data_IF_434405808754
#
_entry.id   IF_434405808754
#
_cell.length_a   1.000
_cell.length_b   1.000
_cell.length_c   1.000
_cell.angle_alpha   90.00
_cell.angle_beta   90.00
_cell.angle_gamma   90.00
#
_symmetry.space_group_name_H-M   'P 1'
#
loop_
_entity.id
_entity.type
_entity.pdbx_description
1 polymer ?
#
# COMPACT_ATOMS: atom_id res chain seq x y z
N UNK A 1 43.24 -17.39 -66.48
CA UNK A 1 43.75 -16.34 -67.24
C UNK A 1 45.25 -16.78 -67.31
N UNK A 2 45.90 -16.85 -68.23
CA UNK A 2 47.56 -17.03 -68.80
C UNK A 2 48.19 -16.25 -67.78
N UNK A 3 49.43 -16.80 -66.81
CA UNK A 3 49.85 -16.09 -66.02
C UNK A 3 50.73 -14.40 -65.87
N UNK A 4 50.71 -14.50 -67.61
CA UNK A 4 51.21 -13.30 -68.03
C UNK A 4 50.08 -12.30 -68.05
N UNK A 5 49.11 -12.58 -68.43
CA UNK A 5 48.28 -11.67 -68.44
C UNK A 5 47.65 -11.24 -66.89
N UNK A 6 47.56 -12.33 -65.96
CA UNK A 6 47.75 -12.02 -64.52
C UNK A 6 48.93 -10.62 -63.83
N UNK A 7 49.99 -10.95 -64.65
CA UNK A 7 51.48 -10.15 -64.43
C UNK A 7 51.30 -9.02 -64.46
N UNK A 8 50.44 -8.87 -65.96
CA UNK A 8 50.20 -7.32 -66.53
C UNK A 8 49.50 -6.81 -65.67
N UNK A 9 48.20 -7.22 -65.24
CA UNK A 9 46.79 -6.83 -64.71
C UNK A 9 47.55 -6.32 -62.91
N UNK A 10 48.93 -6.91 -62.76
CA UNK A 10 49.60 -6.70 -61.57
C UNK A 10 50.18 -5.45 -61.40
N UNK A 11 51.20 -5.40 -62.17
CA UNK A 11 52.30 -4.15 -62.82
C UNK A 11 51.49 -2.99 -63.11
N UNK A 12 50.11 -2.91 -63.76
CA UNK A 12 49.25 -1.67 -64.00
C UNK A 12 48.38 -1.53 -62.74
N UNK A 13 48.30 -1.96 -61.87
CA UNK A 13 47.86 -1.77 -60.81
C UNK A 13 48.81 -1.09 -59.86
N UNK A 14 50.28 -1.59 -59.52
CA UNK A 14 50.82 -0.89 -58.91
C UNK A 14 51.83 0.68 -59.46
N UNK A 15 50.94 0.71 -60.65
CA UNK A 15 51.63 2.12 -61.47
C UNK A 15 50.93 2.89 -61.43
N UNK A 16 49.55 2.51 -61.31
CA UNK A 16 48.09 3.13 -60.73
C UNK A 16 48.21 3.82 -59.40
N UNK A 17 48.45 2.74 -58.58
CA UNK A 17 49.05 2.92 -57.40
C UNK A 17 49.93 4.09 -57.22
N UNK A 18 51.26 3.85 -57.71
CA UNK A 18 52.25 4.44 -57.46
C UNK A 18 51.95 6.28 -57.89
N UNK A 19 51.13 6.40 -59.06
CA UNK A 19 51.06 7.27 -59.82
C UNK A 19 49.75 8.29 -58.66
N UNK A 20 48.79 7.68 -58.01
CA UNK A 20 48.01 8.26 -57.12
C UNK A 20 48.73 8.83 -56.04
N UNK A 21 50.25 7.99 -55.45
CA UNK A 21 50.99 8.48 -54.33
C UNK A 21 51.33 9.58 -55.02
N UNK A 22 52.21 9.56 -56.34
CA UNK A 22 52.99 10.64 -56.86
C UNK A 22 51.92 12.06 -56.65
N UNK A 23 50.83 12.17 -57.30
CA UNK A 23 49.18 13.05 -57.13
C UNK A 23 49.09 13.68 -55.76
N UNK A 24 49.22 12.75 -54.83
CA UNK A 24 48.81 12.81 -53.75
C UNK A 24 49.75 13.72 -52.89
N UNK A 25 51.12 13.12 -52.93
CA UNK A 25 52.45 13.86 -52.46
C UNK A 25 52.43 15.29 -52.30
N UNK A 26 51.45 15.85 -53.56
CA UNK A 26 51.59 17.45 -53.90
C UNK A 26 50.02 18.27 -53.06
N UNK A 27 49.72 17.25 -52.25
CA UNK A 27 48.09 18.17 -51.64
C UNK A 27 47.86 17.83 -50.23
N UNK A 28 47.84 19.12 -49.56
CA UNK A 28 48.46 18.53 -47.98
C UNK A 28 46.99 17.39 -47.63
N UNK A 29 46.22 17.59 -47.93
CA UNK A 29 44.95 16.58 -47.77
C UNK A 29 45.15 15.07 -47.38
N UNK A 30 45.76 14.30 -47.81
CA UNK A 30 46.04 12.96 -47.95
C UNK A 30 46.34 11.63 -46.99
N UNK A 31 45.43 11.65 -46.26
CA UNK A 31 45.86 10.80 -44.69
C UNK A 31 45.45 9.04 -44.63
N UNK A 32 44.17 8.69 -45.30
CA UNK A 32 43.53 7.53 -45.43
C UNK A 32 44.42 6.63 -46.72
N UNK A 33 44.34 7.28 -47.90
CA UNK A 33 44.25 6.91 -49.49
C UNK A 33 45.13 6.50 -49.47
N UNK A 34 46.84 7.42 -49.36
CA UNK A 34 47.73 7.35 -49.15
C UNK A 34 48.58 6.41 -48.19
N UNK A 35 47.81 5.98 -47.29
CA UNK A 35 48.19 4.74 -46.51
C UNK A 35 47.80 3.29 -47.03
N UNK A 36 46.68 3.15 -47.36
CA UNK A 36 46.43 2.52 -48.20
C UNK A 36 47.25 1.71 -49.56
N UNK A 37 47.19 2.68 -50.52
CA UNK A 37 47.58 2.88 -51.85
C UNK A 37 49.64 2.51 -51.42
N UNK A 38 49.78 2.96 -50.33
CA UNK A 38 51.48 2.50 -50.07
C UNK A 38 51.46 1.05 -49.26
N UNK A 39 50.84 0.63 -48.62
CA UNK A 39 50.28 0.11 -47.91
C UNK A 39 50.52 -1.88 -48.81
N UNK A 40 49.64 -1.39 -50.20
CA UNK A 40 49.54 -2.12 -51.15
C UNK A 40 50.61 -2.16 -52.06
N UNK A 41 51.56 -1.79 -52.25
CA UNK A 41 52.84 -2.00 -52.67
C UNK A 41 53.68 -1.94 -52.31
N UNK A 42 53.77 -2.18 -50.40
CA UNK A 42 54.93 -2.88 -50.10
C UNK A 42 54.50 -4.10 -50.24
N UNK A 43 53.55 -4.18 -49.70
CA UNK A 43 52.60 -6.06 -49.67
C UNK A 43 53.29 -6.51 -50.79
N UNK A 44 53.15 -5.63 -51.56
CA UNK A 44 52.87 -6.54 -53.43
C UNK A 44 54.42 -6.65 -54.41
N UNK A 45 55.00 -5.79 -53.42
CA UNK A 45 56.47 -5.79 -53.83
C UNK A 45 57.51 -6.55 -53.68
N UNK A 46 56.76 -7.20 -52.00
CA UNK A 46 57.59 -8.03 -51.01
C UNK A 46 56.76 -9.07 -50.79
N UNK A 47 55.64 -9.44 -51.99
CA UNK A 47 54.48 -10.54 -52.08
C UNK A 47 54.76 -11.53 -53.24
N UNK A 48 53.45 -11.53 -53.27
CA UNK A 48 53.27 -12.60 -54.46
C UNK A 48 53.21 -12.08 -55.86
N UNK A 49 53.35 -10.69 -55.97
CA UNK A 49 53.66 -9.82 -57.08
C UNK A 49 55.34 -10.24 -57.87
N UNK A 50 56.23 -10.16 -56.58
CA UNK A 50 57.69 -10.28 -56.78
C UNK A 50 58.07 -11.54 -57.43
N UNK A 51 57.36 -12.76 -56.40
CA UNK A 51 57.71 -14.25 -56.65
C UNK A 51 57.03 -14.60 -58.21
N UNK A 52 55.92 -13.71 -58.53
CA UNK A 52 55.41 -14.49 -59.60
C UNK A 52 56.57 -13.41 -61.24
N UNK A 53 57.43 -12.05 -60.77
CA UNK A 53 57.85 -11.73 -61.53
C UNK A 53 59.16 -12.27 -61.35
N UNK A 54 59.94 -12.96 -60.82
CA UNK A 54 60.98 -13.78 -60.79
C UNK A 54 60.80 -14.85 -61.55
N UNK A 55 59.53 -15.71 -61.24
CA UNK A 55 58.81 -16.43 -62.18
C UNK A 55 59.32 -16.71 -63.54
N UNK A 56 58.94 -15.11 -63.97
CA UNK A 56 59.05 -14.88 -65.93
C UNK A 56 60.16 -14.55 -66.04
N UNK A 57 61.05 -13.96 -64.89
CA UNK A 57 62.63 -13.65 -65.37
C UNK A 57 63.26 -15.02 -65.74
N UNK A 58 62.80 -16.07 -64.76
CA UNK A 58 63.82 -17.54 -64.85
C UNK A 58 63.30 -17.87 -66.03
N UNK A 59 61.95 -17.68 -66.47
CA UNK A 59 61.33 -18.67 -68.04
C UNK A 59 61.71 -17.75 -69.52
N UNK A 60 62.28 -16.76 -68.87
CA UNK A 60 63.14 -16.34 -70.51
C UNK A 60 64.23 -16.69 -70.22
N UNK A 61 65.36 -16.91 -69.50
CA UNK A 61 66.35 -17.52 -69.93
C UNK A 61 66.37 -19.18 -70.17
N UNK A 62 65.07 -19.48 -69.75
CA UNK A 62 64.75 -21.06 -69.75
C UNK A 62 64.56 -21.57 -71.87
N UNK A 63 65.43 -22.36 -72.02
CA UNK A 63 66.20 -22.92 -73.16
C UNK A 63 64.64 -24.11 -73.47
N UNK A 64 63.80 -24.27 -74.42
CA UNK A 64 63.08 -25.51 -74.32
C UNK A 64 63.88 -26.95 -74.44
N UNK A 65 64.29 -28.13 -73.72
CA UNK A 65 64.81 -29.06 -73.70
C UNK A 65 65.21 -29.82 -75.30
N UNK A 66 63.64 -29.72 -75.69
CA UNK A 66 62.94 -30.28 -76.84
C UNK A 66 64.10 -29.78 -78.47
N UNK A 67 63.22 -28.43 -78.51
CA UNK A 67 63.58 -27.38 -79.46
C UNK A 67 65.07 -26.83 -79.80
N UNK A 68 65.34 -26.64 -78.71
CA UNK A 68 66.93 -26.01 -77.79
C UNK A 68 66.50 -24.63 -78.31
N UNK A 69 65.28 -24.22 -78.81
CA UNK A 69 65.19 -22.98 -78.91
C UNK A 69 64.53 -21.74 -77.80
N UNK A 70 64.94 -20.83 -77.26
CA UNK A 70 64.19 -19.79 -76.20
C UNK A 70 62.47 -20.23 -76.28
N UNK A 71 61.88 -20.76 -74.61
CA UNK A 71 61.13 -21.37 -74.46
C UNK A 71 59.89 -19.99 -74.84
N UNK A 72 59.74 -18.89 -74.82
CA UNK A 72 59.29 -17.94 -75.45
C UNK A 72 60.10 -17.86 -76.76
N UNK A 73 58.77 -17.41 -77.69
CA UNK A 73 59.08 -16.58 -78.91
C UNK A 73 59.66 -15.17 -79.17
N UNK A 74 59.46 -14.94 -79.79
CA UNK A 74 60.41 -13.75 -79.65
C UNK A 74 59.73 -12.13 -79.29
N UNK A 75 58.27 -12.36 -80.32
CA UNK A 75 57.19 -11.58 -79.48
C UNK A 75 56.98 -11.38 -78.28
N UNK A 76 56.59 -12.81 -77.85
CA UNK A 76 56.23 -12.88 -76.36
C UNK A 76 57.39 -13.18 -75.10
N UNK A 77 58.73 -13.08 -75.67
CA UNK A 77 59.78 -12.65 -75.33
C UNK A 77 60.18 -11.00 -74.78
N UNK A 78 60.28 -10.54 -76.23
CA UNK A 78 60.13 -8.80 -75.62
C UNK A 78 59.07 -8.44 -75.05
N UNK A 79 57.53 -8.66 -75.36
CA UNK A 79 56.00 -8.30 -74.02
C UNK A 79 56.82 -8.61 -72.73
N UNK A 80 57.19 -9.75 -72.02
CA UNK A 80 57.94 -10.44 -71.15
C UNK A 80 58.90 -9.35 -70.78
N UNK A 81 60.09 -8.82 -71.14
CA UNK A 81 60.95 -8.38 -71.13
C UNK A 81 60.48 -6.92 -70.67
N UNK A 82 59.38 -5.82 -71.58
CA UNK A 82 58.89 -5.01 -71.06
C UNK A 82 58.06 -4.68 -70.00
N UNK A 83 57.53 -5.97 -70.05
CA UNK A 83 56.73 -6.22 -68.63
C UNK A 83 57.75 -6.23 -67.39
N UNK A 84 58.66 -6.67 -67.03
CA UNK A 84 59.70 -6.71 -66.25
C UNK A 84 60.11 -5.32 -66.18
N UNK A 85 60.50 -4.87 -67.16
CA UNK A 85 61.31 -3.30 -67.08
C UNK A 85 59.92 -2.46 -66.52
N UNK A 86 59.25 -2.49 -66.91
CA UNK A 86 57.51 -1.52 -66.21
C UNK A 86 58.09 -1.83 -64.56
N UNK A 87 58.04 -3.21 -63.76
CA UNK A 87 58.04 -3.79 -63.15
C UNK A 87 59.14 -3.55 -62.14
N UNK A 88 60.44 -3.02 -62.53
CA UNK A 88 61.54 -2.68 -61.77
C UNK A 88 61.40 -0.83 -61.80
N UNK A 89 61.27 -0.23 -62.92
CA UNK A 89 60.86 0.77 -62.87
C UNK A 89 59.87 1.07 -61.24
N UNK A 90 59.17 0.74 -61.49
CA UNK A 90 58.06 0.96 -60.18
C UNK A 90 58.96 0.27 -58.97
N UNK A 91 59.60 -0.77 -59.05
CA UNK A 91 60.17 -1.43 -57.30
C UNK A 91 61.35 -0.51 -57.29
N UNK A 92 61.90 -0.17 -58.34
CA UNK A 92 63.15 1.07 -58.05
C UNK A 92 62.87 2.13 -57.32
N UNK A 93 61.31 2.74 -57.95
CA UNK A 93 61.31 4.41 -57.62
C UNK A 93 60.74 4.25 -56.24
N UNK A 94 60.11 2.83 -55.72
CA UNK A 94 59.35 2.56 -54.27
C UNK A 94 60.54 2.27 -53.52
N UNK A 95 61.50 1.67 -54.08
CA UNK A 95 62.85 1.25 -53.06
C UNK A 95 64.09 2.78 -52.59
N UNK A 96 63.87 3.91 -53.99
CA UNK A 96 64.90 4.77 -54.25
C UNK A 96 64.53 6.11 -53.12
N UNK A 97 62.76 5.89 -53.32
CA UNK A 97 62.44 6.71 -52.26
C UNK A 97 62.45 6.26 -50.61
N UNK A 98 63.54 5.94 -50.27
CA UNK A 98 63.41 5.18 -48.92
C UNK A 98 63.15 6.52 -47.73
N UNK A 99 63.18 7.54 -47.60
CA UNK A 99 63.33 8.74 -47.39
C UNK A 99 61.84 8.64 -46.82
N UNK A 100 60.45 8.56 -47.90
CA UNK A 100 59.24 8.67 -47.83
C UNK A 100 58.77 7.33 -47.44
N UNK A 101 59.49 6.25 -47.43
CA UNK A 101 59.12 4.77 -46.69
C UNK A 101 59.13 5.39 -45.32
N UNK A 102 59.94 5.36 -44.61
CA UNK A 102 60.20 6.14 -42.99
C UNK A 102 59.26 6.55 -42.87
N UNK A 103 59.18 8.23 -43.28
CA UNK A 103 58.02 9.10 -43.19
C UNK A 103 57.10 8.26 -43.28
N UNK A 104 56.18 7.29 -43.95
CA UNK A 104 54.86 6.74 -44.01
C UNK A 104 54.75 5.71 -42.42
N UNK A 105 55.83 5.38 -42.76
CA UNK A 105 56.13 4.26 -41.33
C UNK A 105 55.76 4.88 -40.37
N UNK A 106 56.60 5.75 -40.09
CA UNK A 106 56.43 6.56 -38.71
C UNK A 106 54.96 6.81 -38.71
N UNK A 107 54.20 8.41 -39.94
CA UNK A 107 52.80 8.31 -39.71
C UNK A 107 51.98 7.35 -39.57
N UNK A 108 52.09 6.05 -40.04
CA UNK A 108 51.21 5.30 -40.18
C UNK A 108 51.42 4.38 -38.17
N UNK A 109 52.29 4.16 -37.76
CA UNK A 109 52.67 4.22 -36.02
C UNK A 109 51.87 5.27 -35.54
N UNK A 110 52.17 6.40 -35.95
CA UNK A 110 51.74 7.26 -35.26
C UNK A 110 49.78 7.70 -34.91
N UNK A 111 49.50 7.42 -37.00
CA UNK A 111 47.85 7.25 -36.59
C UNK A 111 47.31 6.05 -35.93
N UNK A 112 47.95 4.79 -36.03
CA UNK A 112 47.79 3.62 -35.13
C UNK A 112 47.76 3.64 -33.89
N UNK A 113 49.29 4.63 -32.89
CA UNK A 113 48.51 4.89 -31.77
C UNK A 113 47.32 5.95 -31.29
N UNK A 114 47.51 7.04 -32.19
CA UNK A 114 46.06 7.87 -32.11
C UNK A 114 44.58 7.05 -32.25
N UNK A 115 44.88 6.33 -33.02
CA UNK A 115 43.22 5.46 -32.89
C UNK A 115 43.29 4.75 -31.70
N UNK A 116 44.65 3.70 -31.07
CA UNK A 116 44.12 3.55 -30.08
C UNK A 116 43.65 3.99 -28.57
N UNK A 117 44.75 5.36 -28.80
CA UNK A 117 44.17 5.99 -27.61
C UNK A 117 42.57 6.59 -27.23
N UNK A 118 42.24 6.86 -29.14
CA UNK A 118 40.69 7.24 -28.91
C UNK A 118 39.94 6.10 -28.12
N UNK A 119 40.43 4.97 -28.98
CA UNK A 119 39.56 3.45 -28.42
C UNK A 119 39.81 3.52 -27.04
N UNK A 120 40.58 3.56 -26.57
CA UNK A 120 40.59 3.29 -24.60
C UNK A 120 40.09 4.80 -23.88
N UNK A 121 39.95 6.10 -24.65
CA UNK A 121 38.98 6.85 -24.19
C UNK A 121 37.97 7.10 -24.51
N UNK A 122 37.12 6.34 -25.57
CA UNK A 122 35.68 5.99 -25.66
C UNK A 122 35.72 4.49 -24.82
N UNK A 123 36.49 3.56 -24.39
CA UNK A 123 36.07 2.79 -23.31
C UNK A 123 36.15 3.54 -22.21
N UNK A 124 36.85 4.12 -21.77
CA UNK A 124 36.92 4.59 -20.27
C UNK A 124 35.48 5.71 -20.09
N UNK A 125 35.24 6.55 -20.91
CA UNK A 125 33.66 7.29 -21.24
C UNK A 125 32.70 6.08 -21.10
N UNK A 126 32.92 5.47 -21.53
CA UNK A 126 31.39 4.11 -21.88
C UNK A 126 31.28 4.04 -20.23
N UNK A 127 32.78 3.03 -19.42
CA UNK A 127 32.45 2.72 -18.03
C UNK A 127 32.00 3.75 -17.20
N UNK A 128 32.95 4.95 -17.35
CA UNK A 128 32.16 6.08 -15.94
C UNK A 128 31.14 6.25 -16.54
N UNK A 129 30.78 6.17 -17.44
CA UNK A 129 28.71 6.54 -17.75
C UNK A 129 27.93 5.05 -17.09
N UNK A 130 28.48 3.78 -17.78
CA UNK A 130 27.94 2.62 -17.25
C UNK A 130 28.12 2.51 -15.33
N UNK A 131 28.99 3.11 -14.36
CA UNK A 131 29.35 3.28 -13.17
C UNK A 131 28.59 4.31 -12.72
N UNK A 132 28.10 5.53 -13.14
CA UNK A 132 27.32 6.71 -12.42
C UNK A 132 25.64 6.38 -13.21
N UNK A 133 25.52 5.25 -14.03
CA UNK A 133 23.72 4.70 -14.48
C UNK A 133 24.06 3.78 -13.02
N UNK A 134 24.86 3.06 -12.58
CA UNK A 134 24.98 2.27 -11.54
C UNK A 134 24.58 2.85 -10.30
N UNK A 135 25.51 3.71 -10.37
CA UNK A 135 25.39 4.30 -8.54
C UNK A 135 23.76 5.49 -9.03
N UNK A 136 23.30 6.11 -10.01
CA UNK A 136 22.04 6.41 -9.49
C UNK A 136 21.02 5.09 -9.32
N UNK A 137 20.67 4.46 -10.31
CA UNK A 137 20.33 2.55 -9.58
C UNK A 137 20.16 2.37 -8.51
N UNK A 138 21.08 2.52 -7.20
CA UNK A 138 21.01 2.45 -6.37
C UNK A 138 20.87 3.13 -5.52
N UNK A 139 21.03 4.31 -5.79
CA UNK A 139 20.35 5.52 -5.17
C UNK A 139 18.82 5.92 -5.25
N UNK A 140 18.30 5.22 -5.93
CA UNK A 140 16.81 5.14 -6.32
C UNK A 140 16.64 4.00 -5.62
N UNK A 141 17.00 2.73 -5.82
CA UNK A 141 16.68 1.82 -4.71
C UNK A 141 16.40 1.84 -2.87
N UNK A 142 17.94 2.56 -2.84
CA UNK A 142 17.82 3.27 -1.57
C UNK A 142 16.77 4.15 -0.66
N UNK A 143 16.16 5.04 -1.65
CA UNK A 143 15.23 5.98 -1.53
C UNK A 143 14.12 5.07 -1.47
N UNK A 144 13.69 4.44 -2.08
CA UNK A 144 12.48 3.31 -2.22
C UNK A 144 12.66 2.63 -0.67
N UNK A 145 13.85 2.03 -0.73
CA UNK A 145 13.26 1.27 0.63
C UNK A 145 13.23 1.68 1.93
N UNK A 146 13.78 3.50 2.13
CA UNK A 146 13.49 4.12 3.32
C UNK A 146 12.10 4.56 3.10
N UNK A 147 11.62 5.00 1.78
CA UNK A 147 9.90 5.20 2.14
C UNK A 147 9.18 4.40 2.54
N UNK A 148 9.57 3.24 1.51
CA UNK A 148 8.89 1.61 2.47
C UNK A 148 8.99 1.70 4.00
N UNK A 149 9.93 1.93 4.47
CA UNK A 149 10.38 1.52 6.12
C UNK A 149 9.68 2.95 6.99
N UNK A 150 9.34 3.95 6.33
CA UNK A 150 8.82 4.93 6.48
C UNK A 150 7.32 4.86 6.82
N UNK A 151 6.88 4.28 5.53
CA UNK A 151 5.66 3.58 5.59
C UNK A 151 4.53 3.11 6.61
N UNK A 152 5.72 2.06 6.38
CA UNK A 152 5.75 0.97 7.35
C UNK A 152 5.68 1.22 8.92
N UNK A 153 6.27 2.06 9.31
CA UNK A 153 6.53 3.26 10.69
C UNK A 153 5.23 3.79 10.65
N UNK A 154 4.52 4.65 9.97
CA UNK A 154 3.45 5.26 10.07
C UNK A 154 2.42 3.83 10.50
N UNK A 155 2.46 3.37 9.46
CA UNK A 155 0.84 2.58 10.02
C UNK A 155 1.13 1.55 10.96
N UNK A 156 2.36 1.38 11.27
CA UNK A 156 2.37 0.65 12.47
C UNK A 156 1.79 1.46 13.92
N UNK A 157 2.14 2.80 13.72
CA UNK A 157 1.70 3.95 14.47
C UNK A 157 -0.32 3.93 14.43
N UNK A 158 -0.46 3.94 13.47
CA UNK A 158 -2.23 4.01 13.09
C UNK A 158 -2.65 2.89 13.94
N UNK A 159 -2.30 1.42 13.38
CA UNK A 159 -2.92 0.72 14.08
C UNK A 159 -3.06 0.60 15.51
N UNK A 160 -1.47 1.29 15.64
CA UNK A 160 -1.40 0.94 17.56
C UNK A 160 -2.24 2.35 18.52
N UNK A 161 -2.67 3.41 17.55
CA UNK A 161 -3.43 4.30 17.81
C UNK A 161 -5.04 4.05 18.29
N UNK A 162 -5.39 3.22 16.94
CA UNK A 162 -6.65 2.57 16.88
C UNK A 162 -6.44 1.58 17.77
N UNK A 163 -5.74 0.70 18.05
CA UNK A 163 -5.67 0.20 19.13
C UNK A 163 -6.24 0.49 20.65
N UNK A 164 -5.31 1.16 21.16
CA UNK A 164 -5.49 1.96 22.28
C UNK A 164 -7.05 2.71 22.47
N UNK A 165 -7.48 3.80 21.05
CA UNK A 165 -9.00 3.82 21.33
C UNK A 165 -9.81 2.62 21.32
N UNK A 166 -9.44 1.59 20.60
CA UNK A 166 -10.66 0.70 21.02
C UNK A 166 -10.74 -0.05 22.56
N UNK A 167 -9.42 -0.25 22.99
CA UNK A 167 -9.02 -0.54 24.38
C UNK A 167 -9.94 0.16 25.07
N UNK A 168 -9.84 1.92 25.14
CA UNK A 168 -10.55 2.92 25.93
C UNK A 168 -12.06 2.37 26.07
N UNK A 169 -12.53 2.75 24.72
CA UNK A 169 -13.74 2.35 24.33
C UNK A 169 -14.52 1.22 25.34
N UNK A 170 -13.45 0.26 24.98
CA UNK A 170 -14.08 -1.38 25.72
C UNK A 170 -14.08 -1.04 27.12
N UNK A 171 -13.03 -0.22 27.65
CA UNK A 171 -13.11 -0.01 29.37
C UNK A 171 -14.22 0.95 29.76
N UNK A 172 -14.30 1.62 29.25
CA UNK A 172 -15.98 2.67 29.45
C UNK A 172 -17.08 1.98 29.09
N UNK A 173 -17.23 1.41 28.03
CA UNK A 173 -18.77 0.67 28.44
C UNK A 173 -18.29 -0.30 29.02
N UNK A 174 -17.46 -0.95 29.13
CA UNK A 174 -17.83 -1.92 30.73
C UNK A 174 -17.53 -1.16 31.96
N UNK A 175 -16.82 0.59 32.13
CA UNK A 175 -17.52 0.67 33.28
C UNK A 175 -19.24 1.48 33.09
N UNK A 176 -19.75 1.71 32.22
CA UNK A 176 -21.08 2.10 31.85
C UNK A 176 -22.11 0.67 32.54
N UNK A 177 -21.72 -0.45 32.09
CA UNK A 177 -22.31 -1.88 32.26
C UNK A 177 -22.43 -1.67 33.94
N UNK A 178 -21.18 -1.96 34.60
CA UNK A 178 -21.19 -2.00 35.89
C UNK A 178 -21.82 -1.09 36.66
N UNK A 179 -21.86 0.15 36.36
CA UNK A 179 -22.87 1.22 36.85
C UNK A 179 -24.22 0.64 36.39
N UNK A 180 -24.72 0.76 35.34
CA UNK A 180 -26.14 0.13 35.20
C UNK A 180 -26.46 -1.59 36.34
N UNK A 181 -25.69 -1.97 36.26
CA UNK A 181 -26.34 -2.91 37.24
C UNK A 181 -26.00 -2.67 38.51
N UNK A 182 -25.18 -1.51 39.31
CA UNK A 182 -25.36 -1.15 40.50
C UNK A 182 -26.52 -0.56 40.65
N UNK A 183 -26.58 -0.06 39.79
CA UNK A 183 -27.87 1.38 40.12
C UNK A 183 -28.94 0.56 39.77
N UNK A 184 -29.43 -0.81 39.02
CA UNK A 184 -30.11 -1.71 38.76
C UNK A 184 -30.53 -2.31 40.33
N UNK A 185 -29.23 -3.17 41.15
CA UNK A 185 -29.07 -3.37 42.15
C UNK A 185 -29.69 -2.80 43.23
N UNK A 186 -29.28 -1.48 43.32
CA UNK A 186 -30.15 -0.48 44.55
C UNK A 186 -31.12 -0.40 44.48
N UNK A 187 -31.94 0.28 42.83
CA UNK A 187 -33.50 0.09 42.95
C UNK A 187 -34.18 -0.93 43.23
N UNK A 188 -33.74 -2.19 42.51
CA UNK A 188 -34.36 -3.57 43.44
C UNK A 188 -34.30 -3.48 45.00
N UNK A 189 -33.44 -2.98 45.51
CA UNK A 189 -32.97 -3.26 46.89
C UNK A 189 -34.57 -2.09 47.52
N UNK A 190 -34.33 -1.01 46.85
CA UNK A 190 -34.88 0.13 47.71
C UNK A 190 -36.56 -0.29 47.13
N UNK A 191 -37.29 -1.38 45.85
CA UNK A 191 -38.09 -1.76 45.46
C UNK A 191 -38.42 -3.06 46.91
N UNK A 192 -37.61 -3.33 47.51
CA UNK A 192 -37.88 -4.71 48.47
C UNK A 192 -37.95 -3.65 49.81
N UNK A 193 -37.00 -3.11 49.68
CA UNK A 193 -37.01 -2.41 51.24
C UNK A 193 -38.78 -1.97 51.63
N UNK A 194 -38.90 -1.21 50.60
CA UNK A 194 -40.51 -0.59 50.25
C UNK A 194 -41.50 -1.27 50.71
N UNK A 195 -41.34 -2.96 49.70
CA UNK A 195 -42.41 -3.98 50.30
C UNK A 195 -42.12 -4.22 50.91
N UNK A 196 -41.49 -4.61 51.87
CA UNK A 196 -41.16 -4.91 53.25
C UNK A 196 -41.78 -4.46 54.00
N UNK A 197 -41.85 -2.65 54.39
CA UNK A 197 -42.49 -1.59 54.51
C UNK A 197 -43.57 -1.96 54.70
N UNK A 198 -44.28 -2.09 53.48
CA UNK A 198 -45.95 -2.09 53.34
C UNK A 198 -46.69 -2.91 53.82
N UNK A 199 -45.84 -4.22 53.63
CA UNK A 199 -46.41 -5.74 54.80
C UNK A 199 -45.91 -5.52 56.32
N UNK A 200 -45.29 -4.70 56.55
CA UNK A 200 -45.13 -4.60 57.80
C UNK A 200 -45.74 -3.60 58.54
N UNK A 201 -46.37 -2.35 58.08
CA UNK A 201 -47.40 -1.38 58.32
C UNK A 201 -49.15 -2.25 57.90
N UNK A 202 -49.25 -2.70 56.66
CA UNK A 202 -50.45 -3.94 56.39
C UNK A 202 -50.92 -4.57 58.10
N UNK A 203 -49.58 -5.56 58.36
CA UNK A 203 -49.73 -6.69 59.22
C UNK A 203 -49.70 -6.09 60.74
N UNK A 204 -49.52 -4.10 61.05
CA UNK A 204 -49.57 -4.58 62.29
C UNK A 204 -50.19 -3.69 62.38
N UNK A 205 -51.86 -3.20 61.67
CA UNK A 205 -52.98 -2.92 61.86
C UNK A 205 -53.91 -4.19 62.20
N UNK A 206 -54.67 -4.12 63.05
CA UNK A 206 -55.82 -5.32 63.54
C UNK A 206 -57.03 -4.62 62.38
N UNK A 207 -57.16 -6.16 61.94
CA UNK A 207 -58.23 -6.53 61.27
C UNK A 207 -60.00 -6.13 61.97
N UNK A 208 -60.81 -5.58 61.68
CA UNK A 208 -62.54 -5.95 62.28
C UNK A 208 -62.45 -4.03 63.02
N UNK A 209 -63.63 -4.31 63.73
CA UNK A 209 -63.77 -3.02 64.66
C UNK A 209 -62.85 -2.81 65.73
N UNK A 210 -62.12 -3.65 66.16
CA UNK A 210 -61.22 -2.96 67.35
C UNK A 210 -59.66 -2.11 66.39
N UNK A 211 -59.50 -2.77 65.08
CA UNK A 211 -58.58 -2.18 64.09
C UNK A 211 -59.38 -0.53 64.31
N UNK A 212 -60.59 -0.64 63.27
CA UNK A 212 -61.25 0.12 62.84
C UNK A 212 -61.39 1.41 63.78
N UNK A 213 -61.63 1.24 65.08
CA UNK A 213 -61.84 2.34 66.59
C UNK A 213 -60.30 2.58 66.65
N UNK A 214 -59.29 2.32 66.86
CA UNK A 214 -58.12 2.89 66.65
C UNK A 214 -57.56 3.41 65.27
N UNK A 215 -58.14 3.06 63.86
CA UNK A 215 -57.36 3.62 62.83
C UNK A 215 -58.34 5.19 63.01
N UNK A 216 -59.60 5.17 63.27
CA UNK A 216 -60.61 6.34 63.48
C UNK A 216 -59.64 7.83 64.75
N UNK A 217 -58.96 6.97 65.57
CA UNK A 217 -58.57 7.90 66.27
C UNK A 217 -57.50 8.10 65.73
N UNK A 218 -56.89 7.69 64.92
CA UNK A 218 -55.20 8.22 64.36
C UNK A 218 -56.21 9.31 63.39
N UNK A 219 -56.79 8.78 62.62
CA UNK A 219 -57.31 9.68 61.50
C UNK A 219 -57.79 11.02 62.05
N UNK A 220 -58.48 11.12 63.38
CA UNK A 220 -59.26 12.16 64.08
C UNK A 220 -57.60 12.82 64.32
N UNK A 221 -56.64 12.27 65.01
CA UNK A 221 -55.40 12.73 65.10
C UNK A 221 -55.04 14.02 64.12
N UNK A 222 -54.55 12.92 62.71
CA UNK A 222 -53.40 13.62 61.83
C UNK A 222 -54.50 14.60 60.62
N UNK A 223 -56.03 14.74 61.27
CA UNK A 223 -56.72 15.77 60.19
C UNK A 223 -56.34 17.30 61.18
N UNK A 224 -56.12 17.09 62.28
CA UNK A 224 -56.24 18.55 63.26
C UNK A 224 -57.17 19.50 63.61
N UNK A 225 -58.41 19.33 62.75
CA UNK A 225 -59.66 19.71 62.40
C UNK A 225 -60.52 18.76 62.59
N UNK A 226 -61.85 19.33 63.80
CA UNK A 226 -62.56 18.54 63.26
C UNK A 226 -63.99 18.48 61.79
N UNK A 227 -63.63 19.86 61.23
CA UNK A 227 -64.86 19.63 59.99
C UNK A 227 -63.68 18.89 58.90
N UNK A 228 -62.43 18.97 59.01
CA UNK A 228 -61.88 18.05 58.04
C UNK A 228 -61.34 16.03 58.80
N UNK A 229 -62.22 16.11 59.87
CA UNK A 229 -62.30 14.85 60.35
C UNK A 229 -63.39 14.39 60.12
N UNK A 230 -64.11 15.08 60.28
CA UNK A 230 -66.05 14.95 59.82
C UNK A 230 -66.56 14.76 58.38
N UNK A 231 -65.56 15.25 57.18
CA UNK A 231 -65.28 15.31 56.27
C UNK A 231 -64.89 13.60 55.34
N UNK A 232 -63.76 13.33 56.08
CA UNK A 232 -63.06 12.82 55.65
C UNK A 232 -63.65 11.23 56.26
N UNK A 233 -64.73 10.99 57.64
CA UNK A 233 -65.26 9.75 57.85
C UNK A 233 -66.66 9.81 56.82
N UNK A 234 -67.10 11.17 56.30
CA UNK A 234 -68.53 11.06 55.53
C UNK A 234 -68.03 10.46 54.02
N UNK A 235 -66.71 10.29 53.45
CA UNK A 235 -65.99 10.08 52.46
C UNK A 235 -65.71 8.07 52.63
N UNK A 236 -65.54 7.92 54.61
CA UNK A 236 -65.31 6.61 54.48
C UNK A 236 -66.13 6.10 54.28
N UNK A 237 -67.68 6.61 54.76
CA UNK A 237 -68.88 5.75 54.93
C UNK A 237 -69.21 5.88 53.46
N UNK A 238 -69.06 6.99 52.52
CA UNK A 238 -69.25 6.49 51.18
C UNK A 238 -68.69 5.63 50.50
N UNK A 239 -67.24 5.00 50.40
CA UNK A 239 -67.04 4.60 49.82
C UNK A 239 -67.29 3.06 50.68
N UNK A 240 -67.76 2.71 51.72
CA UNK A 240 -68.61 1.76 52.39
C UNK A 240 -69.35 1.30 52.27
N UNK A 241 -70.62 2.28 51.83
CA UNK A 241 -72.12 2.39 51.41
C UNK A 241 -72.11 1.96 49.90
N UNK A 242 -70.97 2.16 49.04
CA UNK A 242 -70.83 2.29 47.87
C UNK A 242 -70.77 0.10 47.63
N UNK A 243 -69.87 -0.42 48.27
CA UNK A 243 -69.51 -1.35 47.83
C UNK A 243 -70.77 -2.53 48.63
N UNK A 244 -71.11 -2.23 49.81
CA UNK A 244 -72.82 -2.68 50.37
C UNK A 244 -73.94 -2.60 50.11
N UNK A 245 -73.66 -1.55 48.83
CA UNK A 245 -75.11 -1.42 47.76
C UNK A 245 -74.80 -1.81 46.26
N UNK A 246 -73.67 -2.47 46.44
CA UNK A 246 -72.89 -2.71 44.44
C UNK A 246 -71.83 -3.89 45.21
N UNK A 247 -71.94 -5.02 45.74
CA UNK A 247 -70.74 -5.84 46.17
C UNK A 247 -70.32 -6.57 44.74
N UNK A 248 -71.38 -6.65 44.34
CA UNK A 248 -70.02 -7.34 42.80
C UNK A 248 -69.75 -6.59 41.84
N UNK A 249 -70.03 -5.12 42.62
CA UNK A 249 -68.93 -4.66 41.30
C UNK A 249 -67.52 -4.17 42.05
N UNK A 250 -66.40 -4.84 41.00
CA UNK A 250 -65.36 -4.58 41.44
C UNK A 250 -64.88 -3.29 41.55
N UNK A 251 -64.99 -2.11 40.62
CA UNK A 251 -63.96 -1.14 40.50
C UNK A 251 -64.73 -0.19 41.88
N UNK A 252 -65.55 -0.85 43.09
CA UNK A 252 -66.34 -0.14 44.08
C UNK A 252 -64.80 -0.98 45.27
N UNK A 253 -64.96 -2.01 44.75
CA UNK A 253 -64.00 -3.35 45.96
C UNK A 253 -62.33 -2.54 45.48
N UNK A 254 -61.96 -1.68 44.48
CA UNK A 254 -60.73 -1.28 44.19
C UNK A 254 -60.54 0.46 44.72
N UNK A 255 -59.59 0.83 45.22
CA UNK A 255 -59.20 2.15 45.29
C UNK A 255 -57.93 2.27 44.96
N UNK A 256 -57.52 3.05 43.44
CA UNK A 256 -56.19 3.10 43.33
C UNK A 256 -55.37 4.27 44.55
N UNK A 257 -54.26 4.02 44.87
CA UNK A 257 -53.79 4.22 45.39
C UNK A 257 -53.09 6.25 45.36
N UNK A 258 -53.09 6.09 44.06
CA UNK A 258 -52.63 7.42 42.88
C UNK A 258 -53.85 8.62 42.85
N UNK A 259 -55.06 7.57 43.35
CA UNK A 259 -56.45 8.27 43.19
C UNK A 259 -56.61 9.93 43.93
N UNK A 260 -56.33 10.83 43.31
CA UNK A 260 -55.92 12.50 44.08
C UNK A 260 -57.14 12.51 44.87
N UNK A 261 -58.54 12.10 44.55
CA UNK A 261 -59.50 12.29 44.78
C UNK A 261 -59.46 11.55 46.50
N UNK A 262 -58.96 10.37 47.09
CA UNK A 262 -58.89 9.22 47.57
C UNK A 262 -57.66 10.09 48.69
N UNK A 263 -56.60 10.61 47.85
CA UNK A 263 -55.75 11.35 48.27
C UNK A 263 -55.65 12.72 49.19
N UNK A 264 -56.61 13.11 48.47
CA UNK A 264 -57.03 14.44 49.06
C UNK A 264 -57.94 14.47 50.56
N UNK A 265 -58.53 13.51 50.23
CA UNK A 265 -60.01 13.18 51.01
C UNK A 265 -59.49 12.01 52.37
N UNK A 266 -58.85 11.25 52.48
CA UNK A 266 -58.02 10.26 53.26
C UNK A 266 -57.09 9.93 53.05
N UNK A 267 -56.56 9.82 51.85
CA UNK A 267 -55.03 9.32 51.73
C UNK A 267 -54.09 10.35 52.72
N UNK A 268 -54.00 11.46 52.67
CA UNK A 268 -53.33 12.19 53.41
C UNK A 268 -52.76 12.12 54.74
N UNK A 269 -53.81 11.53 55.42
CA UNK A 269 -54.36 11.49 56.38
C UNK A 269 -53.34 9.76 56.99
N UNK A 270 -52.73 9.68 58.13
CA UNK A 270 -51.82 8.40 58.83
C UNK A 270 -53.00 7.22 58.96
N UNK A 271 -54.66 7.92 59.66
CA UNK A 271 -55.88 6.65 60.09
C UNK A 271 -56.22 6.60 58.85
N UNK A 272 -56.33 7.60 58.14
CA UNK A 272 -56.90 6.82 56.64
C UNK A 272 -57.57 5.64 56.14
N UNK A 273 -55.58 5.35 55.57
CA UNK A 273 -55.10 4.52 55.24
C UNK A 273 -55.14 2.94 56.21
N UNK A 274 -54.75 3.26 57.42
CA UNK A 274 -55.45 2.17 58.95
C UNK A 274 -57.17 2.13 58.53
N UNK A 275 -57.73 2.48 58.51
CA UNK A 275 -59.21 2.48 58.37
C UNK A 275 -59.43 1.44 57.51
N UNK A 276 -59.22 1.83 56.01
CA UNK A 276 -58.99 0.97 54.61
C UNK A 276 -58.68 -0.45 55.14
N UNK A 277 -57.49 -0.93 55.82
CA UNK A 277 -56.60 -1.63 56.06
C UNK A 277 -57.29 -2.56 57.21
N UNK A 278 -58.19 -1.70 58.36
CA UNK A 278 -59.08 -2.23 59.37
C UNK A 278 -60.32 -2.97 59.25
N UNK A 279 -61.25 -2.33 57.80
CA UNK A 279 -62.26 -2.41 57.15
C UNK A 279 -62.11 -3.96 56.21
N UNK A 280 -60.73 -4.04 55.79
CA UNK A 280 -60.30 -5.46 55.48
C UNK A 280 -59.56 -5.37 54.12
N UNK A 281 -59.45 -4.18 53.37
CA UNK A 281 -58.75 -4.16 52.11
C UNK A 281 -57.18 -4.64 52.42
N UNK A 282 -56.83 -4.81 51.57
CA UNK A 282 -55.15 -5.38 51.19
C UNK A 282 -54.75 -4.06 50.10
N UNK A 283 -53.58 -3.63 50.23
CA UNK A 283 -52.29 -3.12 48.70
C UNK A 283 -52.43 -4.15 48.41
N UNK A 284 -52.43 -4.00 47.28
CA UNK A 284 -51.80 -5.00 45.76
C UNK A 284 -51.54 -4.08 44.56
N UNK A 285 -50.09 -4.71 44.40
CA UNK A 285 -49.38 -4.34 43.39
C UNK A 285 -50.34 -5.04 41.95
N UNK A 286 -51.08 -3.65 40.84
CA UNK A 286 -52.14 -4.46 39.74
C UNK A 286 -50.60 -4.20 38.75
N UNK A 287 -50.34 -5.40 38.18
CA UNK A 287 -49.24 -5.38 37.31
C UNK A 287 -49.64 -5.21 35.32
N UNK A 288 -50.85 -5.33 35.78
CA UNK A 288 -51.73 -5.55 34.30
C UNK A 288 -51.97 -4.27 33.32
N UNK A 289 -51.42 -2.79 33.81
CA UNK A 289 -51.04 -2.03 33.13
C UNK A 289 -49.97 -1.40 33.15
N UNK A 290 -49.63 -0.65 31.71
CA UNK A 290 -48.66 0.08 31.62
C UNK A 290 -47.42 0.44 32.57
N UNK A 291 -48.03 0.65 33.56
CA UNK A 291 -46.96 1.41 34.80
C UNK A 291 -47.78 0.58 36.17
N UNK A 292 -46.54 -0.18 36.90
CA UNK A 292 -47.32 -0.55 37.70
C UNK A 292 -47.85 0.27 38.65
N UNK A 293 -49.52 0.09 39.75
CA UNK A 293 -49.56 0.39 40.51
C UNK A 293 -50.35 0.06 41.53
N UNK A 294 -50.18 0.40 42.80
CA UNK A 294 -50.65 0.19 44.02
C UNK A 294 -52.14 0.35 44.17
N UNK A 295 -52.84 -0.56 44.63
CA UNK A 295 -54.18 -0.72 44.95
C UNK A 295 -54.79 -1.10 46.07
N UNK A 296 -55.60 -0.20 46.93
CA UNK A 296 -56.43 -1.29 47.43
C UNK A 296 -57.86 -1.91 47.30
N UNK A 297 -57.44 -3.41 47.79
CA UNK A 297 -58.50 -4.45 47.17
C UNK A 297 -58.91 -5.15 48.29
N UNK A 298 -60.75 -4.89 48.06
CA UNK A 298 -61.16 -6.08 49.30
C UNK A 298 -61.55 -7.01 48.72
N UNK A 299 -61.07 -8.02 49.27
CA UNK A 299 -61.56 -10.14 49.18
C UNK A 299 -63.47 -9.80 50.02
N UNK A 300 -63.88 -10.20 48.50
CA UNK A 300 -65.51 -10.87 48.67
C UNK A 300 -65.95 -11.88 50.06
N UNK A 301 -64.94 -12.81 50.16
CA UNK A 301 -64.90 -12.99 51.96
C UNK A 301 -64.76 -12.65 53.03
N UNK A 302 -64.36 -11.29 52.68
CA UNK A 302 -64.44 -10.67 54.17
C UNK A 302 -65.52 -9.41 54.59
N UNK A 303 -66.90 -9.87 53.80
CA UNK A 303 -68.03 -8.88 53.76
C UNK A 303 -69.18 -9.93 54.59
N UNK A 304 -68.34 -10.62 55.81
CA UNK A 304 -69.36 -11.09 57.10
C UNK A 304 -69.10 -10.15 58.12
N UNK A 305 -69.69 -9.14 57.87
CA UNK A 305 -69.72 -8.25 58.85
C UNK A 305 -71.23 -8.95 60.42
#
# INVERSE_FOLDING_TARGET
>A
MSEYRQATAHVEALEAHLSSIRTGLTDDMINSDLSKNLGFLLAAIDGEIDATMNKLRARCTMVDPVTKNPRFGPTMLAKVQNLLHRYDIVKLAVEANAPLRIHIEAKLSQLIEQEKALKEEAVALKRKALEAQQALKRAKEQEKERLAQEARKQEAESIHQEQQRMRELAAAAQEIRKQRVKEQAEEERRRQWEKEERIRMSTSVPRGSGGLVMAIGMLRKSTGSEAQFRQSMQNLVVVVNNICNSPENLTFRQIPKDNDSFHKDLGQYTGGYHCLIALGFQELEQLDTSQPRTVFWMEESNLHF
#
